data_IF_338329535020
#
_entry.id   IF_338329535020
#
_cell.length_a   1.000
_cell.length_b   1.000
_cell.length_c   1.000
_cell.angle_alpha   90.00
_cell.angle_beta   90.00
_cell.angle_gamma   90.00
#
_symmetry.space_group_name_H-M   'P 1'
#
loop_
_entity.id
_entity.type
_entity.pdbx_description
1 polymer ?
#
# COMPACT_ATOMS: atom_id res chain seq x y z
N UNK A 1 -20.31 -12.43 23.94
CA UNK A 1 -18.80 -12.05 23.31
C UNK A 1 -19.04 -11.32 22.46
N UNK A 2 -18.29 -10.34 22.07
CA UNK A 2 -18.55 -9.63 20.69
C UNK A 2 -17.54 -10.89 19.63
N UNK A 3 -18.08 -11.27 18.07
CA UNK A 3 -16.80 -11.83 17.52
C UNK A 3 -16.19 -11.23 16.58
N UNK A 4 -15.09 -10.13 17.23
CA UNK A 4 -14.60 -9.22 16.08
C UNK A 4 -13.64 -9.66 14.87
N UNK A 5 -13.38 -11.06 14.76
CA UNK A 5 -12.81 -11.79 13.92
C UNK A 5 -13.91 -11.80 12.93
N UNK A 6 -15.16 -11.84 13.12
CA UNK A 6 -16.36 -11.67 11.82
C UNK A 6 -16.39 -10.35 11.37
N UNK A 7 -16.25 -9.42 12.48
CA UNK A 7 -16.54 -8.10 12.55
C UNK A 7 -15.99 -7.62 11.63
N UNK A 8 -14.55 -7.47 11.58
CA UNK A 8 -13.50 -7.48 10.73
C UNK A 8 -13.07 -8.04 9.07
N UNK A 9 -13.88 -9.06 9.01
CA UNK A 9 -13.87 -9.85 8.19
C UNK A 9 -14.87 -9.67 7.47
N UNK A 10 -16.49 -9.11 7.68
CA UNK A 10 -17.30 -8.34 7.22
C UNK A 10 -17.29 -6.87 6.72
N UNK A 11 -16.12 -6.07 7.48
CA UNK A 11 -15.89 -4.94 6.51
C UNK A 11 -15.39 -4.93 5.47
N UNK A 12 -14.33 -5.93 5.62
CA UNK A 12 -13.27 -6.32 4.44
C UNK A 12 -14.15 -6.50 3.51
N UNK A 13 -15.29 -7.39 3.37
CA UNK A 13 -16.10 -7.91 2.37
C UNK A 13 -16.96 -6.58 2.15
N UNK A 14 -17.48 -6.45 2.72
CA UNK A 14 -17.93 -4.87 2.36
C UNK A 14 -17.49 -3.95 1.61
N UNK A 15 -16.01 -3.41 1.73
CA UNK A 15 -15.36 -2.84 1.31
C UNK A 15 -15.41 -3.21 -0.18
N UNK A 16 -14.75 -4.36 -0.62
CA UNK A 16 -14.21 -5.33 -1.54
C UNK A 16 -15.29 -5.17 -2.35
N UNK A 17 -16.54 -6.25 -2.13
CA UNK A 17 -17.34 -6.23 -2.85
C UNK A 17 -18.76 -5.18 -3.44
N UNK A 18 -18.56 -4.52 -2.75
CA UNK A 18 -19.09 -2.86 -2.49
C UNK A 18 -19.02 -1.58 -3.35
N UNK A 19 -17.60 -1.58 -2.78
CA UNK A 19 -16.95 -0.54 -2.96
C UNK A 19 -15.46 -0.73 -4.32
N UNK A 20 -14.53 -1.68 -4.02
CA UNK A 20 -13.25 -1.51 -4.90
C UNK A 20 -13.63 -2.70 -6.00
N UNK A 21 -14.16 -3.85 -5.75
CA UNK A 21 -14.25 -4.75 -7.14
C UNK A 21 -15.03 -4.18 -8.22
N UNK A 22 -16.52 -3.98 -8.29
CA UNK A 22 -17.35 -3.49 -9.20
C UNK A 22 -16.56 -2.09 -10.29
N UNK A 23 -15.78 -1.45 -9.39
CA UNK A 23 -15.10 -0.20 -9.97
C UNK A 23 -14.10 -0.87 -11.04
N UNK A 24 -13.63 -2.17 -11.00
CA UNK A 24 -12.28 -2.16 -11.49
C UNK A 24 -12.69 -3.32 -12.90
N UNK A 25 -14.53 -3.66 -12.95
CA UNK A 25 -15.33 -3.67 -14.17
C UNK A 25 -14.52 -3.37 -15.45
N UNK A 26 -14.40 -4.21 -16.33
CA UNK A 26 -14.06 -3.06 -17.65
C UNK A 26 -12.64 -2.42 -17.67
N UNK A 27 -12.46 -2.42 -17.10
CA UNK A 27 -11.34 -1.46 -17.01
C UNK A 27 -9.77 -1.76 -17.95
N UNK A 28 -9.26 -0.44 -18.40
CA UNK A 28 -9.21 -0.88 -20.09
C UNK A 28 -7.54 -0.36 -19.40
N UNK A 29 -6.37 -0.90 -19.83
CA UNK A 29 -4.92 -0.68 -20.21
C UNK A 29 -4.83 1.30 -20.25
N UNK A 30 -5.64 1.45 -20.98
CA UNK A 30 -5.69 2.84 -20.92
C UNK A 30 -6.00 3.62 -19.56
N UNK A 31 -6.79 3.39 -19.23
CA UNK A 31 -7.77 4.09 -18.06
C UNK A 31 -6.51 4.09 -16.77
N UNK A 32 -5.79 2.48 -16.98
CA UNK A 32 -5.00 1.60 -15.98
C UNK A 32 -3.56 2.55 -15.71
N UNK A 33 -2.99 3.17 -16.75
CA UNK A 33 -1.92 3.94 -16.92
C UNK A 33 -1.83 5.78 -17.08
N UNK A 34 -3.59 6.22 -16.84
CA UNK A 34 -4.13 7.05 -16.70
C UNK A 34 -3.60 8.00 -15.41
N UNK A 35 -2.61 8.95 -16.16
CA UNK A 35 -1.88 10.04 -15.60
C UNK A 35 -2.79 10.96 -14.88
N UNK A 36 -3.17 11.38 -13.60
CA UNK A 36 -4.15 12.91 -12.95
C UNK A 36 -3.02 13.53 -12.88
N UNK A 37 -2.00 13.64 -13.10
CA UNK A 37 -1.26 14.72 -13.00
C UNK A 37 0.03 14.53 -13.54
N UNK A 38 1.20 15.78 -13.70
CA UNK A 38 2.60 15.64 -14.49
C UNK A 38 3.27 15.16 -12.73
N UNK A 39 4.13 14.73 -12.77
CA UNK A 39 4.65 13.64 -11.84
C UNK A 39 4.10 13.04 -11.44
N UNK A 40 2.91 12.61 -11.59
CA UNK A 40 2.62 10.97 -10.59
C UNK A 40 3.25 9.79 -10.68
N UNK A 41 2.99 9.28 -9.39
CA UNK A 41 4.24 7.59 -8.85
C UNK A 41 2.57 6.91 -10.12
N UNK A 42 3.46 5.96 -10.60
CA UNK A 42 3.03 5.22 -11.67
C UNK A 42 3.72 3.93 -11.57
N UNK A 43 3.39 2.88 -11.93
CA UNK A 43 3.99 1.51 -12.68
C UNK A 43 4.82 1.57 -13.79
N UNK A 44 6.31 1.60 -13.46
CA UNK A 44 7.49 1.52 -14.72
C UNK A 44 7.74 -0.13 -15.44
N UNK A 45 8.24 0.33 -16.74
CA UNK A 45 8.70 -0.48 -17.02
C UNK A 45 10.42 -0.10 -16.69
N UNK A 46 11.31 -1.04 -16.17
CA UNK A 46 12.86 -0.66 -16.43
C UNK A 46 13.51 -1.27 -17.54
N UNK A 47 14.93 -1.08 -17.18
CA UNK A 47 15.73 -1.58 -18.79
C UNK A 47 15.65 -2.75 -18.86
N UNK A 48 15.38 -3.53 -18.43
CA UNK A 48 15.25 -5.18 -18.59
C UNK A 48 13.53 -5.71 -18.71
N UNK A 49 12.47 -4.25 -18.81
CA UNK A 49 11.47 -4.53 -19.74
C UNK A 49 10.68 -5.30 -17.97
N UNK A 50 10.90 -5.14 -16.89
CA UNK A 50 10.17 -5.59 -15.43
C UNK A 50 9.46 -4.36 -15.23
N UNK A 51 8.32 -4.68 -14.72
CA UNK A 51 7.86 -3.75 -13.73
C UNK A 51 8.01 -3.58 -12.41
N UNK A 52 7.90 -2.28 -11.92
CA UNK A 52 8.55 -1.53 -10.87
C UNK A 52 7.42 -0.99 -10.68
N UNK A 53 6.78 -0.55 -9.30
CA UNK A 53 6.51 0.97 -8.55
C UNK A 53 7.22 1.82 -8.35
N UNK A 54 6.86 2.96 -8.63
CA UNK A 54 7.92 4.45 -8.33
C UNK A 54 7.64 4.60 -6.74
N UNK A 55 8.64 4.56 -5.67
CA UNK A 55 8.75 4.61 -4.47
C UNK A 55 10.08 5.24 -4.54
N UNK A 56 10.22 6.18 -3.69
CA UNK A 56 11.54 7.35 -3.53
C UNK A 56 11.59 7.03 -1.75
N UNK A 57 12.73 6.52 -1.48
CA UNK A 57 12.68 6.78 -0.15
C UNK A 57 13.78 7.59 0.71
N UNK A 58 14.00 8.50 1.59
CA UNK A 58 12.52 8.89 2.18
C UNK A 58 11.31 9.61 1.18
N UNK A 59 10.17 9.00 1.56
CA UNK A 59 9.10 9.97 0.17
C UNK A 59 8.79 11.24 0.64
N UNK A 60 8.85 11.84 -0.82
CA UNK A 60 8.54 13.56 -0.65
C UNK A 60 7.76 14.05 -0.05
N UNK A 61 7.63 14.94 0.77
CA UNK A 61 6.62 16.05 1.21
C UNK A 61 5.55 16.82 0.44
N UNK A 62 4.79 17.13 0.46
CA UNK A 62 3.25 16.35 -0.42
C UNK A 62 4.11 14.83 -0.44
N UNK A 63 3.36 13.50 -0.48
CA UNK A 63 3.64 12.55 -1.45
C UNK A 63 2.43 13.00 -2.74
N UNK A 64 3.54 12.57 -4.00
CA UNK A 64 2.89 12.53 -5.59
C UNK A 64 1.35 12.19 -5.87
N UNK A 65 0.78 12.60 -6.51
CA UNK A 65 -0.71 11.66 -6.75
C UNK A 65 -0.23 10.26 -7.62
N UNK A 66 -0.75 9.20 -7.42
CA UNK A 66 -0.50 7.95 -7.96
C UNK A 66 -1.69 7.55 -9.07
N UNK A 67 -1.33 6.56 -9.92
CA UNK A 67 -2.19 5.98 -11.14
C UNK A 67 -2.63 5.31 -10.67
N UNK A 68 -3.81 4.79 -10.81
CA UNK A 68 -4.37 3.68 -11.23
C UNK A 68 -3.60 2.57 -11.44
N UNK A 69 -2.50 2.19 -11.87
CA UNK A 69 -1.78 1.51 -11.97
C UNK A 69 -0.98 1.13 -10.60
N UNK A 70 -0.40 1.63 -10.04
CA UNK A 70 -0.21 2.32 -8.83
C UNK A 70 -0.48 1.99 -7.64
N UNK A 71 -1.60 2.31 -7.72
CA UNK A 71 -3.08 2.11 -6.42
C UNK A 71 -3.22 0.29 -6.40
N UNK A 72 -3.52 -0.24 -7.66
CA UNK A 72 -4.23 -1.95 -7.82
C UNK A 72 -2.95 -2.45 -7.32
N UNK A 73 -1.41 -2.46 -8.10
CA UNK A 73 -0.71 -3.05 -7.48
C UNK A 73 -0.06 -3.02 -6.65
N UNK A 74 0.28 -1.87 -5.43
CA UNK A 74 0.18 -1.17 -4.34
C UNK A 74 -0.74 -2.10 -3.18
N UNK A 75 -1.95 -2.06 -3.35
CA UNK A 75 -3.18 -2.90 -2.59
C UNK A 75 -2.94 -4.17 -2.69
N UNK A 76 -2.38 -4.49 -4.08
CA UNK A 76 -2.48 -6.15 -4.14
C UNK A 76 -1.26 -7.25 -3.51
N UNK A 77 0.00 -6.00 -3.78
CA UNK A 77 1.15 -6.22 -3.07
C UNK A 77 1.30 -5.99 -1.49
N UNK A 78 0.32 -5.16 -0.88
CA UNK A 78 0.25 -5.06 0.58
C UNK A 78 -0.41 -5.92 1.27
N UNK A 79 -1.30 -6.92 0.73
CA UNK A 79 -2.37 -8.32 0.83
C UNK A 79 -1.13 -9.41 0.94
N UNK A 80 -0.25 -9.27 -0.64
CA UNK A 80 -0.02 -10.55 -1.09
C UNK A 80 1.50 -10.95 -0.42
N UNK A 81 2.05 -9.64 0.53
CA UNK A 81 3.32 -9.65 1.36
C UNK A 81 3.18 -10.12 2.05
N UNK A 82 1.63 -9.52 3.25
CA UNK A 82 1.26 -10.27 4.42
C UNK A 82 1.12 -11.41 4.79
N UNK A 83 0.51 -11.74 3.62
CA UNK A 83 -0.20 -12.98 3.22
C UNK A 83 1.16 -14.22 3.14
N UNK A 84 1.83 -13.82 2.20
CA UNK A 84 3.41 -14.83 2.42
C UNK A 84 4.15 -14.80 3.80
N UNK A 85 4.11 -13.21 4.47
CA UNK A 85 5.26 -13.14 5.42
C UNK A 85 4.37 -14.28 6.93
N UNK A 86 3.39 -14.28 7.04
CA UNK A 86 2.54 -14.48 8.30
C UNK A 86 2.02 -15.56 8.00
N UNK A 87 0.93 -16.15 7.01
CA UNK A 87 0.61 -17.58 6.68
C UNK A 87 0.81 -18.63 5.48
N UNK A 88 1.89 -18.04 5.04
CA UNK A 88 3.16 -18.56 4.09
C UNK A 88 3.68 -19.64 4.88
N UNK A 89 5.17 -20.65 4.15
CA UNK A 89 5.53 -20.99 4.53
C UNK A 89 6.74 -20.52 5.73
N UNK A 90 7.15 -21.32 6.90
CA UNK A 90 8.23 -20.73 7.80
C UNK A 90 9.28 -20.21 7.28
N UNK A 91 9.44 -18.82 7.93
CA UNK A 91 10.72 -17.70 7.19
C UNK A 91 10.80 -17.22 8.32
N UNK A 92 12.26 -16.64 8.55
CA UNK A 92 13.01 -16.04 9.30
C UNK A 92 12.84 -14.27 9.07
N UNK A 93 12.49 -13.86 7.76
CA UNK A 93 12.31 -12.96 7.20
C UNK A 93 11.20 -11.87 7.47
N UNK A 94 11.33 -11.12 7.47
CA UNK A 94 10.25 -9.83 8.35
C UNK A 94 9.49 -9.17 7.07
N UNK A 95 8.98 -8.71 7.40
CA UNK A 95 7.76 -8.64 5.80
C UNK A 95 7.78 -7.40 4.98
N UNK A 96 8.77 -6.80 5.08
CA UNK A 96 9.48 -5.93 3.79
C UNK A 96 10.22 -6.65 3.36
N UNK A 97 11.00 -7.57 3.69
CA UNK A 97 11.74 -8.50 2.41
C UNK A 97 11.59 -8.42 1.20
N UNK A 98 12.89 -8.30 0.14
CA UNK A 98 12.10 -8.50 -1.39
C UNK A 98 11.67 -9.88 -1.97
N UNK A 99 11.95 -11.17 -1.25
CA UNK A 99 11.03 -12.55 -1.14
C UNK A 99 10.07 -12.47 -1.10
N UNK A 100 9.17 -11.73 -0.19
CA UNK A 100 7.98 -11.58 -0.24
C UNK A 100 7.28 -11.01 -1.01
N UNK A 101 7.80 -10.03 -1.96
CA UNK A 101 7.13 -9.87 -3.13
C UNK A 101 6.73 -10.41 -4.32
N UNK A 102 6.00 -10.15 -4.95
CA UNK A 102 5.73 -10.83 -6.26
C UNK A 102 7.11 -10.95 -7.13
N UNK A 103 7.31 -11.85 -8.15
CA UNK A 103 8.73 -12.18 -9.31
C UNK A 103 8.27 -11.12 -10.05
N UNK A 104 7.17 -10.95 -10.29
CA UNK A 104 6.82 -10.20 -11.60
C UNK A 104 5.24 -9.12 -11.58
N UNK A 105 5.40 -7.66 -11.65
CA UNK A 105 4.42 -7.30 -11.72
C UNK A 105 3.34 -6.87 -12.64
N UNK A 106 2.35 -7.57 -13.40
CA UNK A 106 1.41 -7.18 -14.45
C UNK A 106 1.51 -5.75 -15.00
N UNK A 107 2.18 -5.71 -16.20
CA UNK A 107 2.12 -4.37 -16.89
C UNK A 107 0.56 -4.06 -17.62
N UNK A 108 -0.50 -4.84 -17.44
CA UNK A 108 -1.42 -4.66 -17.75
C UNK A 108 -2.62 -4.53 -17.01
N UNK A 109 -4.17 -4.07 -17.49
CA UNK A 109 -5.05 -3.69 -16.44
C UNK A 109 -5.77 -4.96 -15.97
N UNK A 110 -6.16 -5.77 -16.81
CA UNK A 110 -6.48 -7.28 -16.98
C UNK A 110 -5.24 -8.14 -15.59
N UNK A 111 -4.43 -8.11 -16.12
CA UNK A 111 -3.05 -8.47 -15.55
C UNK A 111 -3.13 -8.22 -13.54
N UNK A 112 -3.34 -7.16 -13.42
CA UNK A 112 -3.65 -6.31 -12.31
C UNK A 112 -4.35 -6.73 -11.12
N UNK A 113 -6.19 -7.13 -12.26
CA UNK A 113 -7.36 -7.29 -11.42
C UNK A 113 -7.14 -8.48 -10.96
N UNK A 114 -6.51 -9.76 -11.83
CA UNK A 114 -5.60 -10.72 -11.16
C UNK A 114 -4.87 -11.18 -9.97
N UNK A 115 -4.01 -10.09 -9.76
CA UNK A 115 -3.19 -10.12 -9.08
C UNK A 115 -4.07 -10.02 -7.71
N UNK A 116 -4.24 -8.41 -7.95
CA UNK A 116 -5.31 -8.23 -6.64
C UNK A 116 -6.44 -9.29 -6.20
N UNK A 117 -7.20 -9.96 -7.34
CA UNK A 117 -8.18 -10.93 -6.95
C UNK A 117 -7.68 -11.82 -5.66
N UNK A 118 -6.68 -12.76 -6.54
CA UNK A 118 -5.42 -13.27 -5.95
C UNK A 118 -5.08 -13.25 -4.58
N UNK A 119 -4.67 -11.92 -3.95
CA UNK A 119 -3.83 -11.63 -3.12
C UNK A 119 -4.86 -11.62 -2.13
N UNK A 120 -6.18 -10.59 -2.31
CA UNK A 120 -7.24 -10.66 -2.13
C UNK A 120 -8.02 -12.05 -1.16
N UNK A 121 -8.06 -13.10 -2.01
CA UNK A 121 -8.29 -14.26 -1.86
C UNK A 121 -7.61 -15.18 -0.45
N UNK A 122 -6.05 -14.56 -0.88
CA UNK A 122 -5.56 -15.71 -0.03
C UNK A 122 -5.28 -14.46 1.02
N UNK A 123 -5.80 -13.68 1.44
CA UNK A 123 -4.99 -12.61 2.27
C UNK A 123 -6.52 -12.74 3.20
N UNK A 124 -7.81 -13.22 2.59
CA UNK A 124 -9.35 -12.98 2.99
C UNK A 124 -8.90 -14.70 3.74
N UNK A 125 -9.02 -15.71 3.09
CA UNK A 125 -8.68 -16.77 3.88
C UNK A 125 -7.97 -16.68 4.68
N UNK A 126 -7.24 -16.40 4.69
CA UNK A 126 -6.06 -16.43 6.20
C UNK A 126 -6.79 -15.90 7.25
N UNK A 127 -7.31 -14.41 7.05
CA UNK A 127 -7.46 -13.73 8.48
C UNK A 127 -8.95 -14.46 9.06
N UNK A 128 -9.59 -15.28 7.96
CA UNK A 128 -11.09 -16.04 8.17
C UNK A 128 -10.87 -17.01 9.15
N UNK A 129 -9.85 -17.14 9.12
CA UNK A 129 -9.25 -19.09 10.05
C UNK A 129 -8.47 -18.39 11.26
N UNK A 130 -8.41 -17.03 11.67
CA UNK A 130 -8.18 -16.42 12.97
C UNK A 130 -8.78 -16.66 13.89
N UNK A 131 -8.47 -17.08 15.10
CA UNK A 131 -9.31 -17.26 16.29
C UNK A 131 -8.90 -15.84 16.93
N UNK A 132 -9.63 -15.28 18.34
CA UNK A 132 -9.01 -14.71 19.28
C UNK A 132 -7.80 -14.17 19.56
N UNK A 133 -7.11 -15.49 19.65
CA UNK A 133 -5.98 -15.19 20.78
C UNK A 133 -5.13 -15.44 19.30
N UNK A 134 -4.97 -15.33 18.38
CA UNK A 134 -4.02 -15.16 17.22
C UNK A 134 -4.41 -13.62 16.55
N UNK A 135 -5.29 -13.10 16.69
CA UNK A 135 -5.90 -11.69 16.66
C UNK A 135 -4.88 -10.51 17.70
N UNK A 136 -5.19 -11.48 18.88
CA UNK A 136 -4.13 -10.39 19.39
C UNK A 136 -2.44 -10.50 19.81
N UNK A 137 -2.69 -11.83 19.13
CA UNK A 137 -1.17 -12.50 19.20
C UNK A 137 0.11 -11.26 18.82
N UNK A 138 1.22 -11.24 19.34
CA UNK A 138 2.23 -9.39 18.41
C UNK A 138 2.90 -10.41 17.45
N UNK A 139 3.12 -9.16 16.28
CA UNK A 139 3.79 -9.78 15.02
C UNK A 139 4.84 -10.23 15.03
N UNK A 140 5.41 -10.18 15.82
CA UNK A 140 6.98 -10.67 16.62
C UNK A 140 7.99 -10.53 15.90
N UNK A 141 9.44 -10.71 15.78
CA UNK A 141 10.01 -10.03 14.64
C UNK A 141 9.94 -10.07 13.22
N UNK A 142 8.63 -10.71 12.93
CA UNK A 142 8.48 -10.88 11.33
C UNK A 142 7.81 -9.49 10.99
N UNK A 143 6.93 -9.00 12.38
CA UNK A 143 6.71 -7.87 12.33
C UNK A 143 7.70 -6.26 12.37
N UNK A 144 9.08 -6.60 11.88
CA UNK A 144 10.20 -5.63 11.81
C UNK A 144 9.47 -4.46 12.86
N UNK A 145 9.81 -3.14 12.89
CA UNK A 145 9.42 -2.19 13.45
C UNK A 145 8.16 -2.08 14.00
N UNK A 146 7.32 -2.89 13.39
CA UNK A 146 5.74 -3.37 14.49
C UNK A 146 5.63 -4.40 14.80
N UNK A 147 6.86 -5.24 15.04
CA UNK A 147 7.35 -6.29 16.28
C UNK A 147 6.55 -6.49 17.70
N UNK A 148 5.75 -5.42 18.23
CA UNK A 148 4.74 -5.58 19.27
C UNK A 148 3.38 -5.39 19.15
N UNK A 149 3.08 -4.89 17.48
CA UNK A 149 1.59 -4.69 17.13
C UNK A 149 0.88 -6.29 17.06
N UNK A 150 -0.10 -6.03 17.78
CA UNK A 150 -1.10 -7.64 17.34
C UNK A 150 -1.43 -7.51 15.92
N UNK A 151 -1.53 -8.80 15.75
CA UNK A 151 -1.93 -9.04 14.31
C UNK A 151 -3.47 -8.65 13.48
N UNK A 152 -4.51 -8.03 14.84
CA UNK A 152 -5.76 -7.74 14.72
C UNK A 152 -5.05 -6.11 13.69
N UNK A 153 -4.22 -5.28 14.64
CA UNK A 153 -3.20 -4.03 14.20
C UNK A 153 -3.03 -3.84 12.76
N UNK A 154 -2.35 -4.80 12.61
CA UNK A 154 -1.78 -4.90 10.87
C UNK A 154 -3.05 -5.22 9.97
N UNK A 155 -4.40 -6.42 10.26
CA UNK A 155 -5.10 -6.08 9.72
C UNK A 155 -6.21 -5.36 9.58
N UNK A 156 -6.19 -4.76 10.83
CA UNK A 156 -6.99 -3.00 10.50
C UNK A 156 -6.22 -2.36 9.89
N UNK A 157 -5.42 -2.08 9.20
CA UNK A 157 -4.51 -0.97 8.91
C UNK A 157 -4.50 -1.38 7.23
N UNK A 158 -4.37 -2.83 6.77
CA UNK A 158 -4.67 -3.44 5.50
C UNK A 158 -5.66 -2.75 4.72
N UNK A 159 -6.46 -3.49 5.94
CA UNK A 159 -8.39 -2.97 5.78
C UNK A 159 -8.47 -1.42 5.19
N UNK A 160 -7.94 -0.53 5.83
CA UNK A 160 -7.58 0.86 6.16
C UNK A 160 -6.87 1.68 4.78
N UNK A 161 -6.15 0.72 4.38
CA UNK A 161 -5.72 1.13 3.05
C UNK A 161 -6.45 0.38 1.66
N UNK A 162 -7.12 -0.56 1.72
CA UNK A 162 -7.56 -0.69 0.90
C UNK A 162 -9.08 0.11 0.26
N UNK A 163 -9.77 0.36 1.71
CA UNK A 163 -10.84 1.64 1.58
C UNK A 163 -10.62 3.22 0.92
N UNK A 164 -8.96 3.62 0.96
CA UNK A 164 -8.94 4.29 0.65
C UNK A 164 -8.29 4.92 -0.48
N UNK A 165 -7.97 3.41 -1.61
CA UNK A 165 -7.94 3.41 -2.69
C UNK A 165 -8.99 3.37 -3.64
N UNK A 166 -10.55 2.94 -2.87
CA UNK A 166 -11.30 2.78 -3.29
C UNK A 166 -12.32 4.47 -3.38
N UNK A 167 -12.47 5.07 -2.76
CA UNK A 167 -12.80 6.51 -2.39
C UNK A 167 -12.08 7.14 -3.80
N UNK A 168 -10.57 7.14 -3.83
CA UNK A 168 -10.49 8.19 -4.56
C UNK A 168 -10.42 8.25 -5.89
N UNK A 169 -10.81 6.58 -6.44
CA UNK A 169 -10.47 6.25 -8.03
C UNK A 169 -12.45 6.85 -8.27
N UNK A 170 -13.29 7.38 -7.51
CA UNK A 170 -14.22 7.27 -8.03
C UNK A 170 -15.21 8.27 -8.58
N UNK A 171 -13.72 9.51 -8.12
CA UNK A 171 -14.15 10.76 -8.24
C UNK A 171 -13.39 11.08 -10.00
N UNK A 172 -12.85 10.71 -10.24
CA UNK A 172 -11.65 10.88 -12.01
C UNK A 172 -12.50 10.67 -12.66
N UNK A 173 -12.85 8.81 -12.73
CA UNK A 173 -13.52 9.10 -14.32
C UNK A 173 -15.18 9.68 -14.60
N UNK A 174 -15.60 10.60 -13.55
CA UNK A 174 -16.83 11.54 -13.60
C UNK A 174 -16.88 13.00 -14.29
N UNK A 175 -15.64 13.65 -14.32
CA UNK A 175 -15.17 14.65 -13.79
C UNK A 175 -14.39 15.53 -15.41
N UNK A 176 -13.78 14.81 -16.36
CA UNK A 176 -12.92 15.51 -17.21
C UNK A 176 -13.40 15.25 -18.61
N UNK A 177 -13.98 15.81 -19.63
CA UNK A 177 -14.33 16.17 -20.74
C UNK A 177 -12.83 17.05 -21.21
N UNK A 178 -11.87 16.45 -20.98
CA UNK A 178 -10.38 17.28 -21.09
C UNK A 178 -9.94 15.93 -22.06
N UNK A 179 -9.18 16.40 -23.26
CA UNK A 179 -8.63 15.42 -24.51
C UNK A 179 -7.95 14.19 -24.01
N UNK A 180 -7.18 13.42 -23.78
CA UNK A 180 -6.37 12.33 -23.50
C UNK A 180 -5.12 12.62 -23.94
N UNK A 181 -4.32 13.31 -23.16
CA UNK A 181 -3.09 12.94 -23.82
C UNK A 181 -2.66 11.92 -24.08
N UNK A 182 -2.56 11.13 -24.97
CA UNK A 182 -1.86 9.97 -25.33
C UNK A 182 -0.13 10.03 -24.85
N UNK A 183 -0.14 9.05 -23.98
CA UNK A 183 0.98 8.19 -23.63
C UNK A 183 2.36 7.69 -24.83
N UNK A 184 3.22 8.63 -24.65
CA UNK A 184 4.70 8.29 -25.67
C UNK A 184 5.60 7.88 -24.80
N UNK A 185 6.05 6.90 -24.90
CA UNK A 185 6.72 5.76 -24.21
C UNK A 185 8.44 6.31 -24.20
N UNK A 186 8.26 7.27 -25.08
CA UNK A 186 9.67 7.48 -25.72
C UNK A 186 10.46 8.75 -25.27
N UNK A 187 9.25 9.61 -24.80
CA UNK A 187 9.40 11.54 -25.05
C UNK A 187 10.54 11.75 -23.32
N UNK A 188 10.70 10.82 -22.54
CA UNK A 188 11.63 11.35 -21.10
C UNK A 188 12.92 10.16 -20.84
N UNK A 189 13.33 9.37 -22.19
CA UNK A 189 14.87 9.52 -21.62
C UNK A 189 15.81 10.14 -21.73
N UNK A 190 15.87 11.10 -21.18
CA UNK A 190 17.24 12.24 -21.83
C UNK A 190 16.32 13.44 -20.14
N UNK A 191 16.78 12.77 -19.17
CA UNK A 191 17.01 13.61 -18.16
C UNK A 191 18.50 12.91 -16.90
N UNK A 192 19.73 13.40 -17.52
CA UNK A 192 20.17 12.97 -16.91
C UNK A 192 20.68 13.23 -15.10
N UNK A 193 20.61 12.72 -14.46
CA UNK A 193 21.09 12.98 -13.12
C UNK A 193 22.54 13.54 -13.32
N UNK A 194 22.61 14.80 -12.39
CA UNK A 194 23.59 15.70 -12.62
C UNK A 194 24.58 14.87 -11.70
N UNK A 195 26.05 15.21 -11.69
CA UNK A 195 26.48 14.38 -10.81
C UNK A 195 27.09 15.29 -9.73
N UNK A 196 27.26 14.93 -8.08
CA UNK A 196 27.18 15.60 -7.25
C UNK A 196 29.43 16.59 -7.26
N UNK A 197 28.72 17.82 -6.41
CA UNK A 197 29.82 18.73 -6.93
C UNK A 197 30.73 18.61 -5.52
N UNK A 198 31.87 18.79 -5.72
CA UNK A 198 33.17 18.37 -4.95
C UNK A 198 33.21 19.36 -3.85
N UNK A 199 33.20 19.12 -2.79
CA UNK A 199 33.62 20.30 -1.87
C UNK A 199 32.93 20.81 -0.36
N UNK A 200 32.66 19.63 0.42
CA UNK A 200 31.88 19.83 1.66
C UNK A 200 32.04 18.42 1.96
N UNK A 201 32.73 18.77 3.74
CA UNK A 201 33.25 17.06 4.20
C UNK A 201 31.08 16.69 4.97
N UNK A 202 31.45 15.47 5.09
CA UNK A 202 30.23 15.19 5.59
C UNK A 202 30.15 14.40 6.93
N UNK A 203 29.27 14.63 7.41
CA UNK A 203 28.72 14.25 9.30
C UNK A 203 28.85 12.74 8.94
N UNK A 204 29.38 11.98 9.69
CA UNK A 204 29.26 10.76 10.54
C UNK A 204 28.57 9.79 9.74
N UNK A 205 28.61 8.50 9.37
CA UNK A 205 28.08 7.41 9.25
C UNK A 205 27.71 6.99 10.78
N UNK A 206 26.08 7.13 10.88
CA UNK A 206 25.66 6.11 11.88
C UNK A 206 23.80 6.38 11.15
N UNK A 207 23.83 5.07 9.85
CA UNK A 207 22.67 4.75 9.17
C UNK A 207 21.85 4.27 10.17
N UNK A 208 21.37 5.25 10.63
CA UNK A 208 19.91 5.01 11.20
C UNK A 208 18.69 5.21 10.36
N UNK A 209 18.05 4.06 9.83
CA UNK A 209 16.67 4.08 9.23
C UNK A 209 15.57 4.18 9.81
N UNK A 210 14.98 6.00 9.57
CA UNK A 210 13.88 5.91 9.95
C UNK A 210 12.83 5.86 8.69
N UNK A 211 12.10 4.57 8.36
CA UNK A 211 11.02 5.03 7.46
C UNK A 211 9.72 3.70 7.42
N UNK A 212 8.37 4.50 8.22
CA UNK A 212 7.40 4.72 8.08
C UNK A 212 7.16 6.12 8.83
N UNK A 213 6.13 6.63 8.19
CA UNK A 213 5.20 7.83 8.52
C UNK A 213 4.66 7.49 10.40
N UNK A 214 5.50 7.78 10.91
CA UNK A 214 5.78 7.50 12.34
C UNK A 214 6.48 8.37 13.30
N UNK A 215 6.50 10.26 13.14
CA UNK A 215 6.82 10.64 13.73
C UNK A 215 6.54 10.71 15.21
N UNK A 216 7.09 10.50 16.54
CA UNK A 216 7.12 10.17 18.05
C UNK A 216 6.39 11.61 18.19
N UNK A 217 6.53 12.44 17.61
CA UNK A 217 5.96 14.08 17.48
C UNK A 217 4.27 14.11 17.62
N UNK A 218 3.80 13.46 16.35
CA UNK A 218 2.56 13.06 15.92
C UNK A 218 1.99 12.56 17.08
N UNK A 219 2.28 11.42 17.96
CA UNK A 219 1.42 10.15 18.68
C UNK A 219 1.27 11.63 20.21
N UNK A 220 1.63 13.14 20.40
CA UNK A 220 1.20 13.32 21.14
C UNK A 220 -0.15 13.99 21.02
N UNK A 221 -0.49 14.36 19.23
CA UNK A 221 -2.57 14.96 18.94
C UNK A 221 -3.34 13.81 19.27
N UNK A 222 -2.69 12.60 19.25
CA UNK A 222 -3.86 11.30 19.22
C UNK A 222 -3.93 10.88 20.97
N UNK A 223 -3.29 11.61 21.79
CA UNK A 223 -3.33 11.24 23.11
C UNK A 223 -4.48 12.21 23.62
N UNK A 224 -4.61 13.19 23.19
CA UNK A 224 -5.14 14.64 24.02
C UNK A 224 -6.84 14.19 23.33
N UNK A 225 -7.29 13.59 22.42
CA UNK A 225 -8.95 13.64 21.98
C UNK A 225 -9.60 12.82 22.47
N UNK A 226 -8.92 11.39 23.39
CA UNK A 226 -9.31 9.90 24.17
C UNK A 226 -9.17 10.14 25.47
N UNK A 227 -8.39 11.28 26.15
CA UNK A 227 -8.51 11.83 27.42
C UNK A 227 -9.94 12.85 27.98
N UNK A 228 -10.74 13.55 26.53
CA UNK A 228 -11.63 14.12 26.70
C UNK A 228 -12.81 13.73 26.85
N UNK A 229 -13.08 12.55 26.26
CA UNK A 229 -14.07 11.63 26.17
C UNK A 229 -14.50 11.14 27.63
N UNK A 230 -14.07 10.85 28.78
CA UNK A 230 -14.00 10.49 29.85
C UNK A 230 -13.87 11.50 30.84
N UNK A 231 -14.02 12.67 30.92
CA UNK A 231 -14.76 13.91 31.91
C UNK A 231 -15.79 14.26 31.85
N UNK A 232 -16.50 13.85 30.54
CA UNK A 232 -17.85 14.35 30.39
C UNK A 232 -19.16 13.27 30.48
N UNK A 233 -18.97 12.56 31.29
CA UNK A 233 -19.85 11.59 31.67
C UNK A 233 -19.93 11.05 32.85
N UNK A 234 -19.20 12.15 33.85
CA UNK A 234 -19.63 11.63 35.31
C UNK A 234 -19.97 13.42 35.76
#
# INVERSE_FOLDING_TARGET
MIDYARLIVSQLEFYWDTNLWPRLTGLTDDEYFWEPADGCWTLRSDENGKFVLDMVQPEPKPPPLTTLAWRIIHVATVMSTRTSTFFGPETDKHMFHPDHQPAELPGTADGARRLLADSYHDWHTAITALDQTDLERPLGPKGAFFANEPMIALILHITAKSCTTAARSARYATSTGQPTRRHDPRRRARRRIAPPIPGRPGPGTSTQYTLIGYDRASATELTVTLRSARLAAE
#
